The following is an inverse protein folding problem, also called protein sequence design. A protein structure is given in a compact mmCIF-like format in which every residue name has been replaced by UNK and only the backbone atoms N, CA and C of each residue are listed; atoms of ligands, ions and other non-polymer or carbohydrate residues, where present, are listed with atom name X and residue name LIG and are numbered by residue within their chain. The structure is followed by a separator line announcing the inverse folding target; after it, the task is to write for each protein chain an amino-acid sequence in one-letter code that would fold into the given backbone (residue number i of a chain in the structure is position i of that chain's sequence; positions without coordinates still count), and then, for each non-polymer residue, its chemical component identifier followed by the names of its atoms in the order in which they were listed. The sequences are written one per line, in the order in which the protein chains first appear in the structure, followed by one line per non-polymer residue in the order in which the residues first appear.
data_IF_967572236990
#
_entry.id   IF_967572236990
#
_cell.length_a   1.000
_cell.length_b   1.000
_cell.length_c   1.000
_cell.angle_alpha   90.00
_cell.angle_beta   90.00
_cell.angle_gamma   90.00
#
_symmetry.space_group_name_H-M   'P 1'
#
loop_
_entity.id
_entity.type
_entity.pdbx_description
1 polymer ?
#
# COMPACT_ATOMS: atom_id res chain seq x y z
N UNK A 1 8.62 14.09 -2.21
CA UNK A 1 7.75 13.88 -1.43
C UNK A 1 8.36 13.78 0.14
N UNK A 2 9.67 12.59 -0.12
CA UNK A 2 10.30 12.34 1.18
C UNK A 2 10.44 13.52 1.72
N UNK A 3 11.29 14.46 1.77
CA UNK A 3 11.62 15.72 2.18
C UNK A 3 10.39 16.30 2.84
N UNK A 4 9.47 16.19 2.23
CA UNK A 4 8.15 16.97 2.53
C UNK A 4 7.47 16.23 3.31
N UNK A 5 7.68 15.01 4.24
CA UNK A 5 7.13 14.50 5.26
C UNK A 5 8.53 14.60 6.34
N UNK A 6 9.86 14.46 6.05
CA UNK A 6 10.86 15.30 6.77
C UNK A 6 9.82 16.54 7.38
N UNK A 7 9.84 17.52 6.83
CA UNK A 7 9.67 18.49 6.85
C UNK A 7 8.26 19.21 7.81
N UNK A 8 7.45 17.57 7.77
CA UNK A 8 6.29 17.84 8.52
C UNK A 8 6.66 17.08 10.11
N UNK A 9 7.31 16.41 10.12
CA UNK A 9 7.77 15.90 11.40
C UNK A 9 8.83 16.69 12.18
N UNK A 10 9.85 17.43 11.97
CA UNK A 10 10.45 18.48 12.15
C UNK A 10 9.52 19.98 13.07
N UNK A 11 8.64 19.96 12.04
CA UNK A 11 7.32 21.03 12.79
C UNK A 11 6.60 20.27 14.11
N UNK A 12 6.88 18.89 13.83
CA UNK A 12 6.01 18.25 14.78
C UNK A 12 6.51 18.50 16.12
N UNK A 13 7.91 18.22 15.76
CA UNK A 13 9.32 18.34 17.04
C UNK A 13 9.50 19.57 17.73
N UNK A 14 9.54 20.49 16.28
CA UNK A 14 9.54 22.02 16.61
C UNK A 14 8.62 22.71 17.67
N UNK A 15 7.40 21.81 17.89
CA UNK A 15 6.38 22.66 18.15
C UNK A 15 5.94 21.60 19.30
N UNK A 16 7.15 20.67 20.37
CA UNK A 16 6.56 19.82 21.06
C UNK A 16 5.16 18.82 20.92
N UNK A 17 4.95 18.65 19.92
CA UNK A 17 3.64 17.67 19.73
C UNK A 17 3.60 16.38 19.42
N UNK A 18 4.91 16.59 19.08
CA UNK A 18 5.28 14.88 18.10
C UNK A 18 4.68 13.75 19.44
N UNK A 19 4.91 13.83 20.36
CA UNK A 19 4.36 12.63 21.48
C UNK A 19 3.19 12.44 21.00
N UNK A 20 2.56 13.61 21.18
CA UNK A 20 0.91 13.63 20.77
C UNK A 20 0.24 13.72 19.55
N UNK A 21 0.78 12.89 18.60
CA UNK A 21 0.60 12.96 17.08
C UNK A 21 0.97 11.62 16.65
N UNK A 22 -0.21 10.91 16.43
CA UNK A 22 -0.16 9.83 15.13
C UNK A 22 -0.04 10.26 13.94
N UNK A 23 1.07 10.11 13.57
CA UNK A 23 1.81 9.95 11.80
C UNK A 23 1.11 8.63 11.74
N UNK A 24 1.03 8.30 10.31
CA UNK A 24 0.29 6.92 9.28
C UNK A 24 0.94 7.27 7.77
N UNK A 25 1.73 7.01 7.49
CA UNK A 25 2.25 6.73 6.12
C UNK A 25 2.09 5.64 5.66
N UNK A 26 1.35 5.65 4.10
CA UNK A 26 0.64 4.47 3.76
C UNK A 26 0.97 5.37 1.88
N UNK A 27 0.44 4.18 1.12
CA UNK A 27 0.19 4.02 -0.41
C UNK A 27 -1.14 3.96 -0.59
N UNK A 28 -2.27 3.93 -1.37
CA UNK A 28 -3.25 3.24 -1.52
C UNK A 28 -3.65 2.09 -2.63
N UNK A 29 -2.11 2.28 -3.27
CA UNK A 29 -1.65 0.81 -4.09
C UNK A 29 -0.63 0.72 -4.40
N UNK A 30 0.24 -0.58 -5.04
CA UNK A 30 1.08 -0.63 -5.73
C UNK A 30 1.44 0.12 -6.67
N UNK A 31 3.23 0.30 -6.92
CA UNK A 31 3.48 1.21 -8.17
C UNK A 31 3.02 0.66 -9.75
N UNK A 32 2.22 1.34 -10.48
CA UNK A 32 2.58 1.22 -12.31
C UNK A 32 3.52 1.19 -12.69
N UNK A 33 3.55 -0.54 -12.77
CA UNK A 33 4.23 -1.03 -13.61
C UNK A 33 4.30 -0.62 -15.36
N UNK A 34 3.20 -0.66 -15.60
CA UNK A 34 2.76 -0.16 -17.04
C UNK A 34 3.61 1.62 -17.38
N UNK A 35 3.39 2.19 -16.64
CA UNK A 35 3.60 3.46 -16.85
C UNK A 35 5.57 3.53 -17.09
N UNK A 36 5.12 3.92 -18.76
CA UNK A 36 6.61 4.33 -19.21
C UNK A 36 6.33 5.05 -20.00
N UNK A 37 7.21 6.63 -20.27
CA UNK A 37 7.47 7.38 -21.19
C UNK A 37 8.74 7.26 -21.95
N UNK A 38 9.07 7.18 -22.93
CA UNK A 38 10.43 7.21 -23.55
C UNK A 38 11.37 5.79 -23.49
N UNK A 39 10.28 5.38 -23.27
CA UNK A 39 11.51 4.12 -22.57
C UNK A 39 11.94 4.01 -21.11
N UNK A 40 11.71 5.43 -20.24
CA UNK A 40 11.94 5.35 -19.16
C UNK A 40 10.40 4.83 -18.16
N UNK A 41 11.07 4.27 -16.99
CA UNK A 41 9.64 3.89 -16.46
C UNK A 41 9.32 5.21 -15.51
N UNK A 42 8.45 5.82 -15.36
CA UNK A 42 7.56 6.60 -14.98
C UNK A 42 6.90 6.52 -13.69
N UNK A 43 6.58 5.52 -13.53
CA UNK A 43 5.26 4.60 -11.97
C UNK A 43 6.64 4.19 -11.28
N UNK A 44 6.55 3.34 -9.98
CA UNK A 44 6.83 2.74 -8.99
C UNK A 44 7.38 1.53 -9.46
N UNK A 45 8.09 0.84 -8.27
CA UNK A 45 8.41 -0.64 -8.34
C UNK A 45 7.67 -1.00 -7.10
N UNK A 46 7.58 -2.29 -7.20
CA UNK A 46 7.12 -2.94 -6.24
C UNK A 46 8.16 -4.10 -5.43
N UNK A 47 9.29 -4.28 -5.54
CA UNK A 47 10.58 -5.24 -5.47
C UNK A 47 10.26 -6.29 -6.08
N UNK A 48 10.21 -7.10 -4.87
CA UNK A 48 9.83 -8.54 -5.31
C UNK A 48 8.43 -9.15 -5.87
N UNK A 49 7.57 -8.13 -5.42
CA UNK A 49 6.44 -8.82 -5.45
C UNK A 49 5.62 -8.77 -7.12
N UNK A 50 5.09 -9.62 -7.49
CA UNK A 50 4.63 -9.30 -8.88
C UNK A 50 3.35 -8.26 -9.07
N UNK A 51 3.17 -7.81 -9.94
CA UNK A 51 2.09 -6.88 -10.50
C UNK A 51 2.00 -5.78 -9.86
N UNK A 52 1.35 -4.55 -9.95
CA UNK A 52 1.15 -3.21 -9.65
C UNK A 52 0.06 -2.87 -9.78
N UNK A 53 -0.29 -1.24 -9.65
CA UNK A 53 -1.68 -0.61 -9.90
C UNK A 53 -2.40 -1.36 -10.53
N UNK A 54 -3.78 -1.39 -10.30
CA UNK A 54 -4.98 -1.62 -10.65
C UNK A 54 -4.80 -3.82 -11.19
N UNK A 55 -3.81 -3.94 -10.21
CA UNK A 55 -3.66 -5.74 -10.51
C UNK A 55 -4.18 -6.14 -9.05
N UNK A 56 -5.81 -6.07 -8.58
CA UNK A 56 -5.92 -5.89 -7.53
C UNK A 56 -5.85 -7.89 -6.29
N UNK A 57 -5.38 -8.71 -7.82
CA UNK A 57 -5.27 -9.99 -7.51
C UNK A 57 -3.70 -10.06 -7.08
N UNK A 58 -2.41 -9.36 -7.24
CA UNK A 58 -1.43 -9.75 -7.02
C UNK A 58 -0.67 -9.26 -5.77
N UNK A 59 0.52 -9.80 -5.57
CA UNK A 59 0.95 -8.89 -3.85
C UNK A 59 1.51 -7.23 -4.69
N UNK A 60 2.16 -7.69 -5.73
CA UNK A 60 2.60 -5.75 -5.86
C UNK A 60 1.37 -5.20 -6.25
N UNK A 61 0.21 -5.13 -6.80
CA UNK A 61 -0.74 -4.80 -6.65
C UNK A 61 -1.37 -4.14 -5.40
N UNK A 62 -1.58 -5.12 -4.39
CA UNK A 62 -2.13 -5.07 -3.10
C UNK A 62 -1.43 -4.60 -1.74
N UNK A 63 -0.04 -5.16 -1.76
CA UNK A 63 0.88 -4.67 -0.87
C UNK A 63 1.64 -3.18 -0.66
N UNK A 64 1.60 -2.43 0.26
CA UNK A 64 1.91 -1.08 0.10
C UNK A 64 3.07 -0.91 1.11
N UNK A 65 3.96 0.06 1.22
CA UNK A 65 4.10 0.44 2.68
C UNK A 65 3.29 0.61 3.70
N UNK A 66 3.25 0.40 4.75
CA UNK A 66 2.72 1.27 5.74
C UNK A 66 3.26 1.49 6.95
N UNK A 67 3.84 2.53 7.67
CA UNK A 67 4.57 3.23 8.69
C UNK A 67 3.47 3.69 9.79
N UNK A 68 3.89 3.25 10.87
CA UNK A 68 2.80 4.17 12.30
C UNK A 68 4.65 4.47 12.49
N UNK A 69 4.02 5.79 13.64
CA UNK A 69 4.88 6.37 14.53
C UNK A 69 3.92 6.96 15.56
N UNK A 70 4.58 7.09 16.62
CA UNK A 70 3.20 7.61 17.82
C UNK A 70 4.43 7.50 19.19
N UNK A 71 5.07 8.60 19.08
CA UNK A 71 6.36 8.90 20.27
C UNK A 71 5.99 8.53 21.81
N UNK A 72 6.84 7.45 22.35
CA UNK A 72 5.83 7.15 23.60
C UNK A 72 4.66 6.18 23.93
N UNK A 73 4.39 5.84 22.63
CA UNK A 73 2.59 5.10 22.79
C UNK A 73 3.16 3.91 21.98
N UNK A 74 3.96 3.80 21.20
CA UNK A 74 4.12 2.89 20.09
C UNK A 74 5.65 2.31 20.11
N UNK A 75 6.43 1.21 20.35
CA UNK A 75 7.69 1.03 20.40
C UNK A 75 8.25 1.08 19.19
N UNK A 76 9.26 2.02 19.16
CA UNK A 76 10.19 2.01 18.04
C UNK A 76 11.09 1.06 17.23
N UNK A 77 11.63 1.25 16.01
CA UNK A 77 12.48 -0.09 15.79
C UNK A 77 11.65 -1.14 15.10
N UNK A 78 10.43 -1.49 15.31
CA UNK A 78 9.20 -2.36 15.30
C UNK A 78 8.97 -2.81 13.38
N UNK A 79 9.23 -3.80 13.47
CA UNK A 79 8.43 -4.48 12.34
C UNK A 79 6.93 -5.31 12.50
N UNK A 80 6.12 -5.39 11.56
CA UNK A 80 4.70 -6.13 11.96
C UNK A 80 4.71 -6.81 10.67
N UNK A 81 5.17 -8.10 10.65
CA UNK A 81 4.67 -9.12 9.42
C UNK A 81 3.31 -9.74 9.37
N UNK A 82 2.26 -9.22 9.94
CA UNK A 82 0.88 -10.04 10.55
C UNK A 82 -0.10 -8.95 9.43
N UNK A 83 -0.68 -9.51 8.56
CA UNK A 83 -1.62 -8.74 7.19
C UNK A 83 -2.36 -8.05 8.00
N UNK A 84 -2.33 -6.93 7.68
CA UNK A 84 -3.21 -5.90 7.53
C UNK A 84 -4.20 -5.17 6.43
N UNK A 85 -5.14 -4.30 6.94
CA UNK A 85 -5.37 -3.78 5.66
C UNK A 85 -5.62 -2.20 5.97
N UNK A 86 -5.83 -1.78 4.63
CA UNK A 86 -6.05 0.02 4.99
C UNK A 86 -7.84 0.15 5.34
N UNK A 87 -8.45 -0.80 5.56
CA UNK A 87 -9.78 -0.44 6.19
C UNK A 87 -9.44 -0.72 7.42
N UNK A 88 -8.59 -1.27 8.19
CA UNK A 88 -7.95 -1.40 9.54
C UNK A 88 -8.13 0.38 10.09
N UNK A 89 -7.63 1.02 9.26
CA UNK A 89 -7.22 2.34 9.64
C UNK A 89 -8.34 3.21 10.23
N UNK A 90 -9.30 3.03 9.88
CA UNK A 90 -10.79 3.78 10.69
C UNK A 90 -10.56 3.07 12.35
N UNK A 91 -10.96 1.64 12.36
CA UNK A 91 -11.15 1.30 13.38
C UNK A 91 -10.42 1.26 14.42
N UNK A 92 -8.98 1.17 13.86
CA UNK A 92 -7.53 1.86 14.62
C UNK A 92 -7.29 2.81 15.08
N UNK A 93 -8.02 4.14 14.48
CA UNK A 93 -7.60 5.38 15.07
C UNK A 93 -8.63 5.43 16.14
N UNK A 94 -9.88 5.02 15.70
CA UNK A 94 -11.18 5.08 16.86
C UNK A 94 -10.66 4.75 18.03
N UNK A 95 -10.28 3.80 18.37
CA UNK A 95 -9.73 2.90 19.24
C UNK A 95 -8.52 3.58 20.11
N UNK A 96 -7.65 3.74 19.55
CA UNK A 96 -6.04 4.70 19.63
C UNK A 96 -6.41 6.48 19.80
N UNK A 97 -7.76 6.99 19.52
CA UNK A 97 -8.49 8.23 20.16
C UNK A 97 -9.57 8.45 21.11
N UNK A 98 -9.84 7.72 21.46
CA UNK A 98 -11.20 6.97 22.81
C UNK A 98 -12.48 7.79 22.20
N UNK A 99 -12.28 7.56 20.53
CA UNK A 99 -13.64 7.81 20.36
C UNK A 99 -14.81 6.45 19.92
N UNK A 100 -15.77 7.06 20.22
CA UNK A 100 -16.83 6.10 19.77
C UNK A 100 -17.09 5.42 18.43
N UNK A 101 -17.36 3.86 18.69
CA UNK A 101 -17.62 3.34 17.26
C UNK A 101 -18.48 4.28 16.29
N UNK A 102 -17.97 3.50 14.81
CA UNK A 102 -18.84 4.08 13.63
C UNK A 102 -20.57 4.59 14.16
N UNK A 103 -20.95 2.96 14.60
CA UNK A 103 -22.56 2.90 15.02
C UNK A 103 -23.09 4.13 15.81
N UNK A 104 -22.50 4.07 17.16
CA UNK A 104 -22.68 5.34 17.67
C UNK A 104 -22.14 6.65 17.27
N UNK A 105 -21.64 6.87 16.74
CA UNK A 105 -21.21 8.38 16.19
C UNK A 105 -22.00 9.02 14.96
N UNK A 106 -22.78 7.83 14.38
CA UNK A 106 -23.94 8.15 13.28
C UNK A 106 -25.46 6.96 13.58
N UNK A 107 -25.61 7.52 14.56
CA UNK A 107 -26.86 6.12 15.10
C UNK A 107 -27.91 6.61 14.05
N UNK A 108 -28.66 7.59 13.18
CA UNK A 108 -29.26 8.34 12.30
C UNK A 108 -28.66 6.82 11.32
N UNK A 109 -27.97 6.42 10.80
CA UNK A 109 -27.82 5.55 9.54
C UNK A 109 -28.09 4.10 10.03
N UNK A 110 -28.12 3.42 8.74
CA UNK A 110 -28.15 2.22 9.29
C UNK A 110 -26.95 1.32 9.85
N UNK A 111 -27.01 0.23 10.68
CA UNK A 111 -25.81 0.13 11.50
C UNK A 111 -25.04 -0.70 10.26
N UNK A 112 -23.90 -0.06 10.02
CA UNK A 112 -22.40 -1.18 9.61
C UNK A 112 -21.51 -1.88 10.48
N UNK A 113 -21.31 -3.18 9.63
CA UNK A 113 -20.52 -3.91 9.72
C UNK A 113 -19.08 -3.42 9.39
N UNK A 114 -17.82 -2.81 9.47
CA UNK A 114 -16.73 -2.75 9.34
C UNK A 114 -16.00 -3.93 8.96
N UNK A 115 -15.67 -4.21 7.70
CA UNK A 115 -14.48 -5.07 7.33
C UNK A 115 -13.11 -4.94 7.85
N UNK A 116 -12.73 -3.52 8.27
CA UNK A 116 -11.36 -3.51 9.28
C UNK A 116 -11.26 -3.90 10.49
N UNK A 117 -10.57 -4.29 11.01
CA UNK A 117 -10.56 -4.46 12.32
C UNK A 117 -9.53 -3.66 13.26
N UNK A 118 -9.46 -3.13 14.10
CA UNK A 118 -8.48 -2.23 15.00
C UNK A 118 -6.98 -2.98 15.14
N UNK A 119 -6.26 -2.14 15.09
CA UNK A 119 -4.50 -3.00 15.64
C UNK A 119 -3.78 -2.05 16.53
N UNK A 120 -5.40 -1.75 17.33
CA UNK A 120 -4.41 -0.72 18.48
C UNK A 120 -3.34 -1.56 19.47
N UNK A 121 -4.13 -2.75 19.87
CA UNK A 121 -3.16 -3.65 20.55
C UNK A 121 -2.00 -4.52 20.05
N UNK A 122 -2.04 -4.36 18.74
CA UNK A 122 -0.81 -4.76 17.83
C UNK A 122 -0.46 -4.22 17.57
N UNK A 123 -0.38 -2.95 17.68
CA UNK A 123 0.70 -1.38 17.53
C UNK A 123 1.60 -1.04 19.09
N UNK A 124 0.34 -1.09 20.10
CA UNK A 124 0.90 -0.68 21.40
C UNK A 124 1.35 -2.06 22.30
N UNK A 125 1.01 -3.15 22.38
CA UNK A 125 1.32 -4.43 23.35
C UNK A 125 2.12 -5.57 22.29
N UNK A 126 1.77 -5.55 20.86
CA UNK A 126 2.34 -7.10 20.18
C UNK A 126 1.39 -7.73 20.24
N UNK A 127 -0.31 -7.49 20.59
CA UNK A 127 -1.20 -8.16 20.91
C UNK A 127 -1.73 -9.16 19.27
N UNK A 128 -1.22 -10.40 18.94
CA UNK A 128 -1.86 -11.14 18.33
C UNK A 128 -3.34 -10.86 17.45
N UNK A 129 -3.09 -10.54 16.56
CA UNK A 129 -4.58 -10.61 15.52
C UNK A 129 -5.15 -11.89 15.28
N UNK A 130 -6.64 -11.78 15.77
CA UNK A 130 -7.61 -12.84 15.67
C UNK A 130 -7.32 -13.19 14.18
N UNK A 131 -7.67 -15.06 14.12
CA UNK A 131 -7.84 -15.16 12.85
C UNK A 131 -8.69 -14.45 11.47
N UNK A 132 -8.73 -14.36 10.40
CA UNK A 132 -8.90 -13.47 9.99
C UNK A 132 -9.22 -13.67 7.93
N UNK A 133 -9.99 -13.22 7.28
CA UNK A 133 -10.02 -13.22 5.63
C UNK A 133 -10.24 -11.89 5.05
N UNK A 134 -8.98 -11.99 3.86
CA UNK A 134 -9.20 -10.95 3.91
C UNK A 134 -9.46 -11.24 2.03
N UNK A 135 -10.60 -9.45 1.07
CA UNK A 135 -10.67 -10.35 -0.08
C UNK A 135 -10.24 -8.83 -0.57
N UNK A 136 -9.37 -9.43 -1.88
CA UNK A 136 -8.70 -8.59 -2.80
C UNK A 136 -9.85 -8.24 -3.78
N UNK A 137 -10.55 -7.52 -4.36
CA UNK A 137 -11.12 -6.95 -5.14
C UNK A 137 -10.14 -6.21 -6.43
N UNK A 138 -10.51 -6.40 -7.76
CA UNK A 138 -10.67 -5.92 -8.78
C UNK A 138 -11.96 -5.23 -9.30
N UNK A 139 -11.67 -3.77 -9.36
CA UNK A 139 -13.54 -3.01 -9.50
C UNK A 139 -14.57 -4.27 -8.91
N UNK A 140 -14.89 -4.46 -9.84
CA UNK A 140 -16.41 -5.51 -9.21
C UNK A 140 -16.15 -7.05 -9.27
N UNK A 141 -15.22 -7.41 -9.21
CA UNK A 141 -14.75 -8.75 -9.56
C UNK A 141 -13.81 -8.95 -8.24
N UNK A 142 -13.90 -10.15 -7.37
CA UNK A 142 -13.06 -10.66 -6.37
C UNK A 142 -11.85 -11.15 -7.30
N UNK A 143 -10.95 -11.18 -7.05
CA UNK A 143 -9.35 -11.70 -7.73
C UNK A 143 -9.00 -12.78 -6.74
N UNK A 144 -8.84 -12.11 -5.55
CA UNK A 144 -8.00 -12.77 -4.36
C UNK A 144 -8.67 -13.06 -3.46
N UNK A 145 -8.21 -14.25 -2.34
CA UNK A 145 -8.83 -13.87 -1.09
C UNK A 145 -7.42 -14.58 -0.12
N UNK A 146 -7.12 -14.01 1.16
CA UNK A 146 -5.95 -14.20 2.28
C UNK A 146 -6.69 -15.32 3.35
N UNK A 147 -6.32 -16.06 3.63
CA UNK A 147 -6.35 -16.57 4.98
C UNK A 147 -5.24 -16.48 5.70
N UNK A 148 -5.39 -15.84 6.98
CA UNK A 148 -4.41 -15.46 7.85
C UNK A 148 -5.21 -16.16 9.14
N UNK A 149 -4.05 -17.24 9.42
CA UNK A 149 -4.29 -18.55 10.60
C UNK A 149 -3.08 -19.16 11.48
N UNK A 150 -2.64 -18.81 12.59
CA UNK A 150 -1.90 -19.52 13.25
C UNK A 150 -0.21 -18.80 12.75
N UNK A 151 -0.17 -17.64 12.18
CA UNK A 151 0.78 -16.95 11.87
C UNK A 151 1.16 -17.57 10.57
N UNK A 152 0.53 -18.50 9.80
CA UNK A 152 0.65 -18.58 8.51
C UNK A 152 -0.39 -17.41 7.51
N UNK A 153 0.20 -17.72 6.45
CA UNK A 153 -0.95 -16.38 5.57
C UNK A 153 -1.05 -16.83 4.01
N UNK A 154 -2.15 -17.89 3.89
CA UNK A 154 -2.30 -18.23 2.69
C UNK A 154 -2.93 -17.39 1.75
N UNK A 155 -3.19 -17.72 -0.08
CA UNK A 155 -3.91 -16.46 -0.87
C UNK A 155 -4.48 -17.47 -2.18
N UNK A 156 -5.87 -17.71 -2.08
CA UNK A 156 -6.52 -18.24 -3.05
C UNK A 156 -6.65 -17.43 -4.27
N UNK A 157 -6.08 -17.58 -5.13
CA UNK A 157 -6.73 -16.73 -6.40
C UNK A 157 -8.05 -17.58 -7.51
N UNK A 158 -8.87 -16.76 -7.44
CA UNK A 158 -10.03 -16.52 -8.55
C UNK A 158 -10.21 -16.25 -9.37
N UNK A 159 -9.00 -15.36 -9.66
CA UNK A 159 -8.96 -14.71 -11.30
C UNK A 159 -7.40 -13.91 -11.22
N UNK A 160 -6.67 -14.62 -12.55
CA UNK A 160 -5.00 -13.73 -12.57
C UNK A 160 -5.17 -13.08 -13.79
N UNK A 161 -4.40 -11.97 -13.49
CA UNK A 161 -3.82 -10.94 -14.92
C UNK A 161 -2.93 -11.76 -16.16
N UNK A 162 -3.63 -12.06 -17.06
CA UNK A 162 -2.84 -12.13 -17.93
C UNK A 162 -1.72 -11.11 -18.54
N UNK A 163 -0.41 -11.54 -18.34
CA UNK A 163 0.89 -10.88 -18.19
C UNK A 163 1.48 -10.67 -19.27
N UNK A 164 2.10 -9.84 -19.96
CA UNK A 164 3.22 -10.06 -21.21
C UNK A 164 4.43 -10.80 -21.12
N UNK A 165 4.62 -11.75 -21.95
CA UNK A 165 5.37 -12.65 -21.85
C UNK A 165 6.78 -12.25 -21.07
N UNK A 166 7.68 -13.21 -20.14
CA UNK A 166 8.62 -12.26 -19.33
C UNK A 166 8.06 -11.27 -18.00
N UNK A 167 7.43 -10.59 -18.33
CA UNK A 167 6.73 -9.83 -17.46
C UNK A 167 5.95 -10.06 -16.17
N UNK A 168 5.73 -8.86 -15.69
CA UNK A 168 4.70 -8.74 -14.54
C UNK A 168 3.49 -7.30 -14.81
N UNK A 169 3.13 -7.43 -15.73
CA UNK A 169 2.87 -6.20 -16.43
C UNK A 169 1.71 -6.55 -17.31
N UNK A 170 0.75 -5.62 -18.06
CA UNK A 170 -0.39 -5.65 -19.23
C UNK A 170 -0.17 -5.36 -20.06
N UNK A 171 1.04 -4.35 -19.90
CA UNK A 171 1.81 -4.03 -21.90
C UNK A 171 2.13 -2.83 -20.88
N UNK A 172 2.18 -1.45 -21.88
CA UNK A 172 3.30 -0.72 -21.55
C UNK A 172 2.65 1.19 -22.59
N UNK A 173 2.97 1.75 -21.15
CA UNK A 173 2.70 2.97 -21.13
C UNK A 173 1.68 3.84 -20.58
N UNK A 174 1.66 4.95 -20.15
CA UNK A 174 1.47 5.27 -18.81
C UNK A 174 -0.29 5.29 -18.78
N UNK A 175 -1.13 5.13 -20.12
CA UNK A 175 -2.55 5.23 -19.92
C UNK A 175 -2.86 3.26 -19.99
N UNK A 176 -1.96 2.81 -20.08
CA UNK A 176 -2.08 1.38 -19.66
C UNK A 176 -2.79 1.00 -18.34
N UNK A 177 -3.36 0.07 -18.29
CA UNK A 177 -3.44 -0.72 -17.18
C UNK A 177 -4.29 -2.27 -17.33
N UNK A 178 -3.99 -3.30 -16.75
CA UNK A 178 -4.82 -4.72 -16.84
C UNK A 178 -6.50 -4.36 -16.87
N UNK A 179 -7.06 -5.35 -17.41
CA UNK A 179 -8.28 -5.48 -17.49
C UNK A 179 -8.63 -6.91 -16.16
N UNK A 180 -10.15 -6.05 -15.21
CA UNK A 180 -10.04 -6.58 -14.32
C UNK A 180 -10.83 -7.83 -15.03
N UNK A 181 -11.50 -7.82 -16.08
CA UNK A 181 -12.42 -8.99 -16.62
C UNK A 181 -12.07 -9.63 -17.90
N UNK A 182 -12.96 -10.38 -18.51
CA UNK A 182 -12.67 -11.10 -19.86
C UNK A 182 -11.53 -11.52 -20.06
N UNK A 183 -11.31 -11.76 -21.03
CA UNK A 183 -9.84 -11.96 -21.94
C UNK A 183 -8.70 -11.48 -21.66
N UNK A 184 -8.61 -10.21 -21.24
CA UNK A 184 -7.39 -10.26 -20.06
C UNK A 184 -7.16 -10.72 -18.79
N UNK A 185 -8.39 -11.40 -18.03
CA UNK A 185 -7.97 -12.78 -17.05
C UNK A 185 -8.31 -13.98 -17.45
N UNK A 186 -7.16 -14.46 -16.77
CA UNK A 186 -7.60 -16.16 -16.39
C UNK A 186 -8.73 -16.52 -15.29
N UNK A 187 -9.65 -17.51 -15.31
CA UNK A 187 -10.83 -17.74 -14.63
C UNK A 187 -10.28 -19.03 -13.55
N UNK A 188 -10.17 -18.96 -12.35
CA UNK A 188 -9.79 -19.72 -11.61
C UNK A 188 -11.08 -20.12 -10.34
N UNK A 189 -11.94 -19.62 -10.74
CA UNK A 189 -13.19 -19.91 -9.76
C UNK A 189 -13.32 -21.36 -9.27
N UNK A 190 -13.38 -22.26 -10.39
CA UNK A 190 -13.79 -23.82 -10.73
C UNK A 190 -12.45 -24.30 -9.54
N UNK A 191 -10.95 -24.45 -10.20
CA UNK A 191 -9.64 -24.79 -9.95
C UNK A 191 -8.83 -23.92 -9.27
N UNK A 192 -9.13 -23.10 -8.27
CA UNK A 192 -8.15 -21.69 -7.42
C UNK A 192 -7.26 -22.04 -7.29
N UNK A 193 -5.94 -21.66 -8.03
CA UNK A 193 -4.18 -21.47 -7.32
C UNK A 193 -4.30 -20.76 -5.84
N UNK A 194 -3.97 -21.81 -4.92
CA UNK A 194 -3.28 -21.45 -3.18
C UNK A 194 -1.97 -21.66 -3.46
N UNK A 195 -1.82 -20.27 -2.39
CA UNK A 195 -0.29 -20.15 -2.62
C UNK A 195 -0.10 -19.85 -0.68
N UNK A 196 0.71 -20.33 -0.23
CA UNK A 196 1.18 -19.99 1.25
C UNK A 196 2.88 -19.11 1.05
N UNK A 197 2.01 -17.51 1.14
CA UNK A 197 2.57 -16.07 1.18
C UNK A 197 3.57 -16.20 2.11
N UNK A 198 3.65 -17.00 3.59
CA UNK A 198 4.15 -17.21 4.89
C UNK A 198 5.85 -17.83 4.27
N UNK A 199 5.90 -19.15 3.20
CA UNK A 199 7.17 -19.37 2.58
C UNK A 199 7.54 -18.87 1.07
N UNK A 200 6.08 -18.68 0.44
CA UNK A 200 5.99 -18.35 -1.12
C UNK A 200 5.61 -16.57 -1.11
N UNK A 201 6.22 -15.95 -0.47
CA UNK A 201 5.88 -14.42 -0.64
C UNK A 201 6.22 -14.15 -1.89
N UNK A 202 6.31 -14.43 -3.16
CA UNK A 202 6.47 -14.57 -4.22
C UNK A 202 5.00 -14.62 -5.22
N UNK A 203 4.51 -15.64 -4.79
CA UNK A 203 3.47 -16.55 -5.47
C UNK A 203 4.18 -17.09 -6.49
N UNK A 204 5.04 -17.86 -6.67
CA UNK A 204 5.66 -18.68 -7.49
C UNK A 204 5.07 -20.66 -7.52
N UNK A 205 4.97 -20.61 -6.34
CA UNK A 205 4.82 -22.22 -6.31
C UNK A 205 3.54 -22.70 -5.41
N UNK A 206 2.54 -22.51 -6.22
CA UNK A 206 0.91 -23.41 -6.11
C UNK A 206 1.00 -24.62 -5.21
N UNK A 207 0.57 -24.41 -4.04
CA UNK A 207 0.36 -25.34 -3.35
C UNK A 207 -0.63 -26.60 -3.95
N UNK A 208 -0.22 -27.77 -4.05
CA UNK A 208 -0.72 -29.27 -5.20
C UNK A 208 -2.59 -29.10 -4.80
N UNK A 209 -3.09 -29.07 -5.71
CA UNK A 209 -4.81 -29.61 -5.34
C UNK A 209 -4.63 -31.35 -5.07
N UNK A 210 -3.54 -31.92 -4.68
CA UNK A 210 -3.73 -33.41 -4.48
C UNK A 210 -3.67 -32.92 -2.42
N UNK A 211 -3.31 -32.09 -1.94
CA UNK A 211 -2.76 -32.08 -0.70
C UNK A 211 -3.74 -32.14 0.11
N UNK A 212 -3.93 -32.51 1.26
CA UNK A 212 -5.40 -31.79 2.14
C UNK A 212 -5.02 -30.66 2.51
N UNK A 213 -3.86 -29.83 2.50
CA UNK A 213 -3.88 -28.48 3.01
C UNK A 213 -4.50 -27.68 2.00
N UNK A 214 -4.15 -28.16 0.85
CA UNK A 214 -5.08 -27.04 -0.42
C UNK A 214 -6.65 -26.94 0.04
N UNK A 215 -7.61 -28.61 0.72
CA UNK A 215 -8.43 -28.61 0.68
C UNK A 215 -8.96 -27.86 1.85
N UNK A 216 -8.31 -28.12 2.45
CA UNK A 216 -8.64 -26.81 4.14
C UNK A 216 -8.85 -25.78 3.57
N UNK A 217 -7.73 -24.65 2.66
CA UNK A 217 -7.61 -23.91 2.82
C UNK A 217 -9.10 -23.13 1.49
N UNK A 218 -8.84 -23.86 0.90
CA UNK A 218 -10.19 -23.52 -0.41
C UNK A 218 -11.30 -23.69 0.59
N UNK A 219 -11.70 -25.02 1.25
CA UNK A 219 -12.70 -24.95 1.93
C UNK A 219 -13.29 -23.99 2.98
N UNK A 220 -12.11 -23.59 3.70
CA UNK A 220 -12.27 -21.94 4.58
C UNK A 220 -12.97 -20.61 3.93
N UNK A 221 -11.81 -20.70 3.26
CA UNK A 221 -12.08 -19.46 2.00
C UNK A 221 -12.98 -19.44 1.07
N UNK A 222 -13.99 -20.54 0.47
CA UNK A 222 -14.99 -20.71 0.18
C UNK A 222 -16.33 -20.54 0.85
N UNK A 223 -16.14 -21.34 2.38
CA UNK A 223 -17.55 -20.75 3.07
C UNK A 223 -17.36 -19.26 3.68
N UNK A 224 -15.82 -19.00 4.11
CA UNK A 224 -16.25 -17.03 4.25
C UNK A 224 -16.46 -16.41 2.93
N UNK A 225 -16.12 -16.73 2.13
CA UNK A 225 -16.56 -16.39 1.02
C UNK A 225 -18.14 -16.41 0.40
N UNK A 226 -18.91 -17.42 1.00
CA UNK A 226 -20.22 -17.54 0.78
C UNK A 226 -20.93 -16.84 1.75
N UNK A 227 -20.62 -16.90 3.28
CA UNK A 227 -21.47 -15.88 4.02
C UNK A 227 -21.26 -14.57 4.18
N UNK A 228 -19.61 -14.24 3.58
CA UNK A 228 -19.80 -12.31 3.08
C UNK A 228 -20.34 -12.16 2.19
N UNK A 229 -20.68 -12.56 1.13
CA UNK A 229 -21.98 -12.71 -0.45
C UNK A 229 -23.17 -12.81 -0.09
N UNK A 230 -23.36 -13.21 1.18
CA UNK A 230 -24.57 -13.56 2.20
C UNK A 230 -25.22 -12.45 2.71
N UNK A 231 -24.15 -11.55 3.38
CA UNK A 231 -24.18 -10.45 4.42
C UNK A 231 -24.44 -9.18 4.32
N UNK A 232 -22.88 -9.39 2.89
CA UNK A 232 -23.25 -7.67 2.03
C UNK A 232 -23.46 -7.83 0.64
N UNK A 233 -24.67 -6.96 0.63
CA UNK A 233 -24.89 -6.38 -0.55
C UNK A 233 -24.72 -5.55 -1.14
N UNK A 234 -23.90 -5.84 -1.91
CA UNK A 234 -23.22 -4.59 -2.98
C UNK A 234 -24.10 -2.67 -3.06
N UNK A 235 -23.40 -2.11 -2.87
CA UNK A 235 -24.21 -1.10 -3.04
C UNK A 235 -24.47 -0.42 -4.51
N UNK A 236 -25.46 0.34 -5.09
CA UNK A 236 -25.30 1.20 -6.84
C UNK A 236 -24.42 1.61 -6.57
N UNK A 237 -23.66 0.80 -7.72
CA UNK A 237 -22.26 1.45 -8.51
C UNK A 237 -22.68 2.67 -8.47
N UNK A 238 -21.47 3.86 -7.95
CA UNK A 238 -21.48 4.93 -8.72
C UNK A 238 -20.75 5.11 -10.08
N UNK A 239 -20.33 4.29 -10.59
CA UNK A 239 -20.20 4.04 -12.15
C UNK A 239 -20.82 3.51 -12.91
N UNK A 240 -21.93 3.68 -13.00
CA UNK A 240 -22.69 2.60 -13.75
C UNK A 240 -23.06 2.63 -14.67
N UNK A 241 -23.69 4.43 -14.94
CA UNK A 241 -23.47 4.98 -16.18
C UNK A 241 -22.57 6.11 -16.80
N UNK A 242 -22.50 6.20 -18.24
CA UNK A 242 -21.19 7.51 -18.36
C UNK A 242 -22.15 8.82 -18.05
N UNK A 243 -23.33 8.99 -17.81
CA UNK A 243 -23.12 10.62 -17.12
C UNK A 243 -22.76 10.44 -15.32
N UNK A 244 -22.64 9.11 -14.61
CA UNK A 244 -22.37 9.54 -13.25
C UNK A 244 -20.96 10.19 -13.58
N UNK A 245 -19.97 9.54 -14.59
CA UNK A 245 -18.53 10.34 -14.54
C UNK A 245 -18.69 10.95 -15.46
N UNK A 246 -19.25 11.30 -16.66
CA UNK A 246 -19.20 12.88 -17.45
C UNK A 246 -18.98 13.57 -16.84
N UNK A 247 -17.79 14.97 -17.23
CA UNK A 247 -17.27 16.11 -16.55
C UNK A 247 -19.08 17.09 -16.92
N UNK A 248 -19.37 17.24 -15.50
CA UNK A 248 -20.58 17.82 -15.79
C UNK A 248 -20.06 19.48 -15.49
N UNK A 249 -20.27 20.44 -16.65
CA UNK A 249 -19.75 21.73 -16.21
C UNK A 249 -20.26 22.95 -15.08
N UNK A 250 -21.49 22.31 -14.59
CA UNK A 250 -21.90 23.01 -13.66
C UNK A 250 -22.07 22.18 -12.26
N UNK A 251 -20.94 21.70 -12.02
CA UNK A 251 -20.63 20.81 -10.77
C UNK A 251 -19.61 21.76 -10.85
N UNK A 252 -18.52 22.24 -11.83
CA UNK A 252 -17.05 22.66 -11.33
C UNK A 252 -17.27 24.05 -10.39
N UNK A 253 -16.55 23.75 -9.57
CA UNK A 253 -16.85 25.29 -8.87
C UNK A 253 -15.90 26.17 -9.87
N UNK A 254 -16.56 27.36 -10.19
CA UNK A 254 -16.27 28.25 -11.12
C UNK A 254 -15.33 29.44 -9.77
N UNK A 255 -14.65 29.76 -10.06
CA UNK A 255 -13.37 30.78 -9.46
C UNK A 255 -14.20 32.09 -10.31
N UNK A 256 -14.24 32.86 -9.32
CA UNK A 256 -15.33 34.13 -9.86
C UNK A 256 -13.84 35.34 -9.96
N UNK A 257 -13.32 35.66 -11.24
CA UNK A 257 -12.56 36.55 -10.96
C UNK A 257 -12.83 37.91 -10.32
N UNK A 258 -12.50 38.57 -9.02
CA UNK A 258 -12.57 39.17 -7.97
C UNK A 258 -11.05 39.94 -9.33
N UNK A 259 -11.23 41.15 -9.78
CA UNK A 259 -9.92 42.23 -10.00
C UNK A 259 -9.03 41.88 -9.29
N UNK A 260 -7.62 41.41 -9.13
CA UNK A 260 -6.79 42.23 -8.41
C UNK A 260 -6.47 41.39 -7.37
N UNK A 261 -6.35 39.97 -7.66
CA UNK A 261 -5.61 38.92 -6.22
C UNK A 261 -5.66 37.45 -7.36
N UNK A 262 -4.31 37.43 -7.68
CA UNK A 262 -4.21 35.45 -7.20
C UNK A 262 -4.29 34.91 -6.13
N UNK A 263 -5.32 34.51 -5.45
CA UNK A 263 -4.73 33.86 -3.86
C UNK A 263 -4.41 32.67 -4.45
N UNK A 264 -3.88 32.41 -5.35
CA UNK A 264 -2.94 30.74 -5.51
C UNK A 264 -1.99 30.93 -6.16
N UNK A 265 -0.53 31.94 -5.95
CA UNK A 265 0.68 32.14 -5.75
C UNK A 265 0.92 31.66 -4.12
N UNK A 266 1.12 30.35 -3.38
CA UNK A 266 2.05 30.10 -2.83
C UNK A 266 3.61 30.31 -3.45
N UNK A 267 4.15 31.05 -4.11
CA UNK A 267 5.66 31.59 -4.86
C UNK A 267 6.31 30.31 -3.73
N UNK A 268 6.79 29.41 -4.90
CA UNK A 268 8.11 28.53 -4.49
C UNK A 268 9.34 29.44 -4.65
N UNK A 269 9.26 31.13 -4.45
CA UNK A 269 10.53 31.55 -3.91
C UNK A 269 10.33 31.75 -2.67
N UNK A 270 11.37 30.50 -2.02
CA UNK A 270 12.21 30.64 -1.18
C UNK A 270 13.52 31.57 -1.00
N UNK A 271 13.01 32.48 -1.53
CA UNK A 271 14.57 33.89 -1.87
C UNK A 271 14.73 34.50 -0.60
N UNK A 272 15.80 33.76 -0.21
CA UNK A 272 16.67 34.04 0.70
C UNK A 272 17.07 35.73 1.26
N UNK A 273 16.21 36.28 1.51
CA UNK A 273 16.61 38.09 1.69
C UNK A 273 15.38 38.48 2.98
N UNK A 274 16.26 38.51 4.09
CA UNK A 274 16.01 38.87 5.27
C UNK A 274 15.04 37.59 6.79
N UNK A 275 16.03 36.71 6.91
CA UNK A 275 16.84 36.16 8.18
C UNK A 275 18.09 36.16 7.97
N UNK A 276 18.63 37.11 8.97
CA UNK A 276 20.10 37.12 9.11
C UNK A 276 21.31 36.81 7.78
N UNK A 277 21.74 37.97 7.25
CA UNK A 277 22.58 37.54 5.89
C UNK A 277 24.06 37.14 6.60
N UNK A 278 24.94 36.67 6.54
CA UNK A 278 25.97 36.65 6.26
C UNK A 278 26.78 35.24 7.37
N UNK A 279 27.81 34.22 6.97
CA UNK A 279 28.58 34.36 5.29
C UNK A 279 29.56 33.16 6.08
N UNK A 280 30.52 32.04 5.19
CA UNK A 280 29.73 32.23 3.92
C UNK A 280 30.82 30.48 3.95
N UNK A 281 30.57 29.70 2.40
CA UNK A 281 31.12 28.55 1.80
C UNK A 281 31.06 27.33 2.54
N UNK A 282 30.87 26.35 1.98
CA UNK A 282 30.90 24.83 2.73
C UNK A 282 29.65 24.29 1.51
N UNK A 283 30.36 23.20 1.12
CA UNK A 283 29.27 22.24 0.54
C UNK A 283 28.57 21.18 1.13
N UNK A 284 27.02 21.08 1.27
CA UNK A 284 27.12 20.17 1.86
C UNK A 284 27.31 18.24 1.26
N UNK A 285 28.51 17.83 1.99
CA UNK A 285 28.71 16.68 1.64
C UNK A 285 27.39 16.00 2.99
N UNK A 286 26.87 15.02 2.12
CA UNK A 286 25.67 13.84 3.15
C UNK A 286 27.04 12.94 3.23
N UNK A 287 26.78 13.73 5.53
CA UNK A 287 27.15 12.26 6.10
C UNK A 287 25.90 11.38 6.23
N UNK A 288 25.95 10.46 6.93
CA UNK A 288 25.37 9.55 7.07
C UNK A 288 24.27 9.78 8.03
N UNK A 289 22.90 9.87 8.53
CA UNK A 289 22.42 9.78 9.51
C UNK A 289 22.39 9.01 10.50
N UNK A 290 23.23 9.06 11.89
CA UNK A 290 22.97 8.17 12.84
C UNK A 290 22.64 7.61 13.49
N UNK A 291 22.04 6.30 13.52
CA UNK A 291 21.06 5.39 14.25
C UNK A 291 19.59 6.05 15.26
N UNK A 292 20.10 7.19 16.06
CA UNK A 292 19.34 8.02 16.78
C UNK A 292 18.34 8.80 16.83
N UNK A 293 17.94 9.34 15.42
CA UNK A 293 16.83 9.90 15.06
C UNK A 293 15.52 9.28 15.02
N UNK A 294 15.51 7.70 14.94
CA UNK A 294 14.13 7.00 14.94
C UNK A 294 13.34 6.06 16.07
N UNK A 295 13.61 7.92 17.20
CA UNK A 295 12.43 7.50 18.26
C UNK A 295 11.23 7.11 17.74
N UNK A 296 10.43 6.16 17.62
CA UNK A 296 8.99 5.82 17.57
C UNK A 296 8.68 5.27 16.37
N UNK A 297 9.09 4.99 15.38
CA UNK A 297 8.64 4.82 13.93
C UNK A 297 8.97 3.20 13.82
N UNK A 298 7.11 2.87 13.62
CA UNK A 298 6.76 1.12 13.35
C UNK A 298 6.50 0.94 12.04
N UNK A 299 7.50 -0.39 11.30
CA UNK A 299 6.97 -0.40 9.71
C UNK A 299 5.87 -1.89 10.14
N UNK A 300 4.84 -1.30 9.81
CA UNK A 300 3.96 -2.35 9.03
C UNK A 300 4.14 -3.20 7.52
N UNK A 301 4.51 -3.45 7.27
CA UNK A 301 5.54 -4.57 5.85
C UNK A 301 6.83 -4.95 6.22
N UNK A 302 7.22 -5.82 5.16
CA UNK A 302 8.06 -6.45 5.15
C UNK A 302 9.61 -5.10 5.24
N UNK A 303 10.33 -5.80 5.89
CA UNK A 303 11.52 -4.94 6.58
C UNK A 303 12.39 -4.98 5.41
N UNK A 304 13.15 -3.99 5.41
CA UNK A 304 14.02 -3.86 3.87
C UNK A 304 15.41 -3.98 4.63
N UNK A 305 16.25 -4.66 3.94
CA UNK A 305 17.71 -4.78 4.89
C UNK A 305 18.69 -4.12 4.67
N UNK A 306 19.37 -3.28 4.94
CA UNK A 306 20.69 -2.44 4.88
C UNK A 306 21.84 -3.21 5.02
N UNK A 307 22.71 -3.35 3.88
CA UNK A 307 24.25 -4.19 4.02
C UNK A 307 25.54 -3.47 4.60
N UNK A 308 26.21 -3.58 4.89
CA UNK A 308 27.49 -2.60 5.57
C UNK A 308 28.36 -2.29 4.07
N UNK A 309 28.59 -0.90 4.78
CA UNK A 309 30.12 -0.42 3.78
C UNK A 309 30.75 -1.32 2.62
N UNK A 310 30.24 -0.78 1.13
CA UNK A 310 31.36 -1.55 0.12
C UNK A 310 31.42 -0.32 -0.86
N UNK A 311 32.36 0.11 -1.43
CA UNK A 311 32.44 1.04 -2.98
C UNK A 311 31.80 0.27 -4.01
N UNK A 312 31.04 1.28 -4.72
CA UNK A 312 30.49 1.06 -5.98
C UNK A 312 30.69 1.98 -7.12
N UNK A 313 31.49 1.18 -8.46
CA UNK A 313 31.82 2.02 -9.63
C UNK A 313 30.45 1.61 -10.37
N UNK A 314 30.21 2.85 -10.99
CA UNK A 314 29.11 3.05 -11.14
C UNK A 314 29.58 2.54 -13.02
N UNK A 315 28.36 1.53 -13.39
CA UNK A 315 28.01 1.20 -14.53
C UNK A 315 26.57 1.26 -15.64
N UNK A 316 26.23 1.77 -16.46
CA UNK A 316 24.94 2.30 -17.26
C UNK A 316 24.41 1.14 -17.92
N UNK A 317 23.08 0.94 -17.69
CA UNK A 317 21.68 0.41 -18.48
C UNK A 317 22.18 -0.15 -19.35
N UNK A 318 21.90 -2.19 -19.22
CA UNK A 318 21.57 -2.90 -20.24
C UNK A 318 20.28 -3.68 -19.97
N UNK A 319 19.64 -3.61 -20.75
CA UNK A 319 18.05 -4.03 -20.76
C UNK A 319 18.12 -6.18 -21.32
N UNK A 320 18.34 -6.86 -19.82
CA UNK A 320 18.07 -8.44 -20.01
C UNK A 320 17.91 -8.69 -18.76
N UNK A 321 16.55 -9.77 -18.47
CA UNK A 321 15.95 -10.11 -17.32
C UNK A 321 16.89 -11.82 -16.49
N UNK A 322 17.92 -11.72 -16.81
CA UNK A 322 18.41 -12.40 -15.80
C UNK A 322 18.73 -11.77 -14.55
N UNK A 323 19.16 -11.03 -13.66
CA UNK A 323 18.74 -9.85 -13.09
C UNK A 323 18.08 -10.70 -11.76
N UNK A 324 17.20 -11.33 -11.63
CA UNK A 324 16.45 -11.84 -10.76
C UNK A 324 16.95 -13.12 -10.04
N UNK A 325 18.59 -13.37 -10.31
CA UNK A 325 18.83 -15.08 -9.72
C UNK A 325 20.47 -15.21 -9.51
N UNK A 326 20.86 -13.68 -8.85
CA UNK A 326 21.97 -13.39 -7.85
C UNK A 326 21.63 -13.03 -6.88
N UNK A 327 21.44 -13.91 -5.47
CA UNK A 327 21.44 -13.52 -4.25
C UNK A 327 22.09 -12.52 -3.64
N UNK A 328 23.65 -12.14 -4.60
CA UNK A 328 24.36 -11.26 -3.62
C UNK A 328 24.36 -10.05 -3.87
N UNK A 329 23.62 -9.99 -4.98
CA UNK A 329 23.39 -8.37 -5.83
C UNK A 329 21.80 -7.87 -5.10
N UNK A 330 21.34 -8.44 -4.30
CA UNK A 330 20.34 -8.16 -3.18
C UNK A 330 20.70 -6.64 -2.17
N UNK A 331 21.92 -6.78 -1.73
CA UNK A 331 22.64 -5.61 -1.10
C UNK A 331 23.26 -4.52 -1.83
N UNK A 332 22.99 -3.69 -2.75
CA UNK A 332 23.17 -2.82 -3.76
C UNK A 332 22.21 -1.29 -3.84
N UNK A 333 21.40 -1.50 -2.77
CA UNK A 333 20.16 -0.70 -2.62
C UNK A 333 20.21 0.20 -1.24
#
# INVERSE_FOLDING_TARGET
MDAGVGAILDALEQHEIDDNTIVYFLSDHGGHLEAIDKGQRTGGHNGLFKGGKGMGGAEGGIRVPGIFKWKGHMPAGKTIDTPTSLLDTLPTLLELTDLPPVNSLFPELPERDLDGTSLAGLLTEGTALKPRSLIHHCRQAIHALRLVVEGRVYKMHLAKHKWSPGSTQCGWGSNNLCSCFGDGVEDLTFDPEVYDLTNDPYEDKPISSESTEYWHVVGALRQFLAEWKARVPYPPSQFKNKMDTMLSPWLQPFRIPFFGSEISEVSSDYSNENIGITSSEGAYVFEELEEEEFQGLMVVGPYMHEPDDADVEVVPNQPDMEWRRDPKRLNEW
#
